data_IF_925298741103
#
_entry.id   IF_925298741103
#
_cell.length_a   1.000
_cell.length_b   1.000
_cell.length_c   1.000
_cell.angle_alpha   90.00
_cell.angle_beta   90.00
_cell.angle_gamma   90.00
#
_symmetry.space_group_name_H-M   'P 1'
#
loop_
_entity.id
_entity.type
_entity.pdbx_description
1 polymer ?
#
# COMPACT_ATOMS: atom_id res chain seq x y z
N UNK A 1 8.91 2.68 17.76
CA UNK A 1 8.77 3.51 16.59
C UNK A 1 7.15 4.32 16.77
N UNK A 2 7.62 5.40 16.23
CA UNK A 2 6.35 6.45 16.60
C UNK A 2 5.47 5.99 14.43
N UNK A 3 4.80 5.62 14.44
CA UNK A 3 3.73 5.67 13.58
C UNK A 3 3.03 6.50 12.72
N UNK A 4 3.53 7.54 12.03
CA UNK A 4 2.84 8.38 11.67
C UNK A 4 2.33 7.93 10.31
N UNK A 5 0.85 7.58 10.55
CA UNK A 5 -0.01 7.26 8.92
C UNK A 5 0.13 7.92 7.52
N UNK A 6 -0.06 9.28 8.31
CA UNK A 6 0.16 10.14 7.08
C UNK A 6 1.40 10.42 5.93
N UNK A 7 2.78 9.77 6.98
CA UNK A 7 4.03 9.48 5.88
C UNK A 7 3.30 7.87 4.73
N UNK A 8 2.62 7.52 5.17
CA UNK A 8 2.57 6.43 4.17
C UNK A 8 1.36 6.56 3.73
N UNK A 9 0.29 7.43 3.17
CA UNK A 9 -0.69 7.96 3.31
C UNK A 9 -0.36 8.38 1.44
N UNK A 10 0.27 7.66 0.44
CA UNK A 10 0.74 8.13 -1.05
C UNK A 10 1.21 7.26 -1.75
N UNK A 11 0.82 7.73 -3.24
CA UNK A 11 1.04 6.72 -3.96
C UNK A 11 2.35 5.70 -4.40
N UNK A 12 3.61 6.03 -3.81
CA UNK A 12 4.83 5.05 -3.76
C UNK A 12 4.21 4.45 -3.02
N UNK A 13 3.87 4.53 -1.35
CA UNK A 13 3.85 3.70 -0.36
C UNK A 13 2.61 2.48 -0.85
N UNK A 14 1.93 3.30 -1.86
CA UNK A 14 0.90 1.94 -1.82
C UNK A 14 1.29 1.14 -3.14
N UNK A 15 1.60 1.63 -3.87
CA UNK A 15 2.42 0.44 -5.18
C UNK A 15 3.02 -0.08 -3.83
N UNK A 16 4.39 -0.11 -3.27
CA UNK A 16 4.91 -1.22 -2.23
C UNK A 16 3.89 -1.81 -1.61
N UNK A 17 2.89 -1.49 -1.43
CA UNK A 17 1.48 -2.46 -0.64
C UNK A 17 1.65 -3.40 -1.63
N UNK A 18 1.37 -3.17 -2.99
CA UNK A 18 0.50 -3.81 -4.31
C UNK A 18 1.63 -5.05 -4.42
N UNK A 19 3.24 -4.41 -4.58
CA UNK A 19 4.14 -5.05 -4.87
C UNK A 19 4.78 -6.27 -3.98
N UNK A 20 4.05 -6.05 -3.18
CA UNK A 20 4.44 -7.30 -1.53
C UNK A 20 2.99 -8.15 -1.65
N UNK A 21 1.98 -7.73 -2.35
CA UNK A 21 1.02 -8.80 -2.56
C UNK A 21 0.75 -9.66 -3.68
N UNK A 22 2.32 -9.23 -4.61
CA UNK A 22 2.21 -10.29 -5.76
C UNK A 22 3.53 -11.36 -5.69
N UNK A 23 3.16 -11.98 -6.65
CA UNK A 23 5.07 -13.39 -6.64
C UNK A 23 6.06 -12.35 -7.08
N UNK A 24 6.87 -11.74 -6.67
CA UNK A 24 7.29 -10.74 -7.14
C UNK A 24 8.60 -10.39 -6.48
N UNK A 25 9.67 -10.80 -7.03
CA UNK A 25 11.07 -10.52 -6.55
C UNK A 25 11.90 -8.96 -6.66
N UNK A 26 10.93 -8.12 -5.60
CA UNK A 26 12.05 -6.68 -5.42
C UNK A 26 13.29 -7.21 -5.54
N UNK A 27 13.54 -5.72 -6.00
CA UNK A 27 14.85 -5.51 -6.66
C UNK A 27 15.28 -4.24 -5.61
N UNK A 28 16.58 -4.14 -5.13
CA UNK A 28 17.40 -3.93 -4.38
C UNK A 28 16.39 -1.85 -4.08
N UNK A 29 16.08 -1.49 -3.22
CA UNK A 29 15.19 0.02 -3.29
C UNK A 29 16.85 0.85 -2.66
N UNK A 30 17.00 1.92 -3.16
CA UNK A 30 18.25 3.41 -3.03
C UNK A 30 17.22 4.40 -2.38
N UNK A 31 15.92 4.42 -2.47
CA UNK A 31 15.23 5.42 -1.56
C UNK A 31 15.00 5.66 -0.62
N UNK A 32 15.42 6.14 0.44
CA UNK A 32 15.23 6.13 1.89
C UNK A 32 13.43 5.83 2.19
N UNK A 33 12.83 6.57 2.15
CA UNK A 33 11.18 6.57 1.90
C UNK A 33 10.76 5.40 1.47
N UNK A 34 11.02 4.51 0.28
CA UNK A 34 10.80 3.50 0.15
C UNK A 34 11.47 2.26 1.07
N UNK A 35 12.78 2.37 1.16
CA UNK A 35 13.34 1.07 2.28
C UNK A 35 12.67 1.43 4.17
N UNK A 36 11.87 2.82 4.23
CA UNK A 36 10.97 2.59 5.22
C UNK A 36 9.60 1.83 5.05
N UNK A 37 9.02 2.06 3.61
CA UNK A 37 7.92 1.50 3.57
C UNK A 37 7.92 0.01 3.63
N UNK A 38 9.00 -0.42 3.09
CA UNK A 38 9.13 -1.93 2.71
C UNK A 38 9.77 -2.34 4.03
N UNK A 39 10.12 -1.91 5.21
CA UNK A 39 10.86 -2.29 6.40
C UNK A 39 9.22 -2.31 7.06
N UNK A 40 8.38 -1.66 7.12
CA UNK A 40 7.19 -1.51 7.52
C UNK A 40 5.79 -2.34 7.04
N UNK A 41 6.26 -2.50 5.68
CA UNK A 41 5.34 -3.85 5.45
C UNK A 41 5.79 -5.27 5.75
N UNK A 42 7.21 -5.38 5.20
CA UNK A 42 7.27 -6.63 5.69
C UNK A 42 7.52 -6.96 6.89
N UNK A 43 7.59 -6.25 7.71
CA UNK A 43 7.34 -6.68 9.37
C UNK A 43 5.60 -7.15 9.95
N UNK A 44 4.62 -6.84 8.86
CA UNK A 44 3.16 -7.22 8.86
C UNK A 44 3.03 -8.11 7.98
N UNK A 45 3.58 -8.08 6.65
CA UNK A 45 3.30 -9.17 5.57
C UNK A 45 2.82 -10.21 5.86
N UNK A 46 3.45 -11.13 6.39
CA UNK A 46 3.82 -12.47 7.26
C UNK A 46 2.11 -12.98 7.33
N UNK A 47 1.95 -12.66 8.85
CA UNK A 47 1.11 -12.37 9.50
C UNK A 47 0.07 -11.95 8.69
N UNK A 48 -0.43 -10.66 7.74
CA UNK A 48 -1.76 -10.67 6.79
C UNK A 48 -1.72 -11.33 6.03
N UNK A 49 -0.65 -12.48 5.44
CA UNK A 49 -0.93 -13.24 4.70
C UNK A 49 -1.55 -14.70 4.84
N UNK A 50 -0.96 -14.82 6.07
CA UNK A 50 -1.69 -16.03 7.21
C UNK A 50 -3.01 -15.77 7.46
N UNK A 51 -3.00 -14.82 8.29
CA UNK A 51 -4.96 -14.12 8.91
C UNK A 51 -6.06 -14.23 7.91
N UNK A 52 -5.09 -13.46 6.39
CA UNK A 52 -6.37 -13.93 5.21
C UNK A 52 -6.25 -15.33 4.52
N UNK A 53 -5.44 -16.11 4.78
CA UNK A 53 -5.07 -17.26 3.66
C UNK A 53 -4.82 -16.66 2.70
N UNK A 54 -4.28 -15.69 1.98
CA UNK A 54 -4.18 -14.70 1.16
C UNK A 54 -2.60 -15.96 0.12
N UNK A 55 -3.20 -16.44 -1.16
CA UNK A 55 -1.85 -16.79 -1.74
C UNK A 55 -1.20 -15.98 -2.67
N UNK A 56 -0.23 -15.08 -2.94
CA UNK A 56 0.28 -14.36 -4.06
C UNK A 56 0.39 -15.02 -5.49
N UNK A 57 -0.79 -14.19 -6.30
CA UNK A 57 -0.47 -14.94 -7.43
C UNK A 57 0.46 -14.29 -8.14
N UNK A 58 1.24 -14.74 -9.33
CA UNK A 58 2.15 -14.53 -10.21
C UNK A 58 1.62 -13.52 -11.34
N UNK A 59 2.34 -12.42 -11.17
CA UNK A 59 1.89 -11.32 -11.95
C UNK A 59 2.97 -10.73 -13.39
N UNK A 60 3.62 -11.18 -14.50
CA UNK A 60 4.41 -11.00 -15.24
C UNK A 60 5.13 -9.81 -15.18
N UNK A 61 3.80 -8.68 -15.22
CA UNK A 61 3.95 -6.96 -15.50
C UNK A 61 3.62 -6.12 -13.67
N UNK A 62 4.12 -7.02 -12.86
CA UNK A 62 4.59 -6.78 -11.18
C UNK A 62 4.43 -5.21 -11.22
N UNK A 63 5.30 -4.84 -12.21
CA UNK A 63 6.35 -3.63 -11.43
C UNK A 63 4.79 -2.60 -12.34
N UNK A 64 4.34 -2.82 -13.64
CA UNK A 64 3.85 -1.90 -14.30
C UNK A 64 2.14 -1.84 -13.91
N UNK A 65 1.97 -2.72 -13.43
CA UNK A 65 0.72 -3.06 -12.37
C UNK A 65 0.65 -1.94 -11.57
N UNK A 66 1.74 -1.96 -10.90
CA UNK A 66 1.82 -1.33 -9.22
C UNK A 66 1.63 0.19 -9.40
N UNK A 67 1.81 0.59 -10.55
CA UNK A 67 2.18 2.38 -11.23
C UNK A 67 0.60 2.45 -10.90
N UNK A 68 -0.19 1.30 -11.64
CA UNK A 68 -2.10 2.08 -12.18
C UNK A 68 -2.44 1.28 -10.71
N UNK A 69 -2.66 0.39 -10.05
CA UNK A 69 -3.33 -0.25 -8.70
C UNK A 69 -2.76 0.69 -7.71
N UNK A 70 -1.59 0.83 -7.66
CA UNK A 70 -1.43 1.45 -6.40
C UNK A 70 -2.00 3.03 -6.67
N UNK A 71 -2.26 3.96 -7.45
CA UNK A 71 -2.63 5.13 -7.94
C UNK A 71 -4.25 4.93 -7.65
N UNK A 72 -4.80 3.68 -8.20
CA UNK A 72 -5.82 3.43 -7.93
C UNK A 72 -6.40 3.32 -6.47
N UNK A 73 -5.91 2.73 -5.89
CA UNK A 73 -6.03 2.37 -4.46
C UNK A 73 -6.33 3.85 -3.37
N UNK A 74 -4.15 4.61 -3.78
CA UNK A 74 -4.32 5.77 -3.04
C UNK A 74 -5.93 6.69 -3.54
N UNK A 75 -6.44 6.56 -4.78
CA UNK A 75 -7.31 7.81 -5.27
C UNK A 75 -9.05 6.61 -4.62
N UNK A 76 -9.01 5.80 -4.53
CA UNK A 76 -10.11 5.09 -3.51
C UNK A 76 -10.07 5.44 -1.95
N UNK A 77 -9.12 5.36 -1.86
CA UNK A 77 -8.84 5.76 -0.27
C UNK A 77 -9.65 6.97 -0.51
N UNK A 78 -8.61 8.51 -0.89
CA UNK A 78 -8.20 9.79 -0.59
C UNK A 78 -10.28 10.00 -0.80
N UNK A 79 -10.78 9.92 -1.72
CA UNK A 79 -11.72 10.29 -2.12
C UNK A 79 -12.89 9.46 -0.96
N UNK A 80 -12.81 8.30 -0.04
CA UNK A 80 -13.25 7.44 1.32
C UNK A 80 -13.15 8.73 2.11
N UNK A 81 -12.17 9.27 2.21
CA UNK A 81 -11.60 9.93 3.43
C UNK A 81 -12.67 11.21 3.14
N UNK A 82 -12.35 11.98 1.85
CA UNK A 82 -13.11 12.96 1.51
C UNK A 82 -14.27 13.00 1.80
N UNK A 83 -15.53 11.77 1.36
CA UNK A 83 -16.64 11.52 1.01
C UNK A 83 -17.08 11.87 2.65
N UNK A 84 -16.49 10.49 3.59
CA UNK A 84 -16.80 10.41 4.62
C UNK A 84 -16.40 11.76 5.45
N UNK A 85 -15.76 12.20 5.53
CA UNK A 85 -14.90 13.39 6.04
C UNK A 85 -17.12 14.64 5.79
N UNK A 86 -16.45 14.72 4.38
CA UNK A 86 -17.89 15.25 3.75
C UNK A 86 -18.94 15.02 4.46
N UNK A 87 -19.43 13.59 4.68
CA UNK A 87 -20.99 13.20 5.53
C UNK A 87 -21.13 13.82 7.03
N UNK A 88 -19.53 13.19 7.50
CA UNK A 88 -19.49 13.83 9.07
C UNK A 88 -20.09 15.00 9.26
N UNK A 89 -19.44 16.59 8.18
CA UNK A 89 -19.55 17.96 8.48
C UNK A 89 -21.04 18.07 7.98
N UNK A 90 -21.93 17.29 7.16
CA UNK A 90 -23.40 17.18 7.23
C UNK A 90 -23.76 16.68 7.88
N UNK A 91 -23.69 16.37 8.68
CA UNK A 91 -24.16 15.28 9.88
C UNK A 91 -24.12 16.25 11.61
N UNK A 92 -23.31 16.85 11.34
CA UNK A 92 -22.93 17.83 12.49
C UNK A 92 -23.92 19.45 12.29
#
# INVERSE_FOLDING_TARGET
MDFDIQEYINKDSFKEVWLSLVDYSRGRARAQNIIRYRAVIDQYLGDYLTITSYQRPNFVYAQQSAITEGTKIYTAYANNVHLRFGQHLRRA
#
